data_IF_235472374922
#
_entry.id   IF_235472374922
#
_cell.length_a   1.000
_cell.length_b   1.000
_cell.length_c   1.000
_cell.angle_alpha   90.00
_cell.angle_beta   90.00
_cell.angle_gamma   90.00
#
_symmetry.space_group_name_H-M   'P 1'
#
loop_
_entity.id
_entity.type
_entity.pdbx_description
1 polymer ?
#
# COMPACT_ATOMS: atom_id res chain seq x y z
N UNK A 1 -14.89 20.75 -7.05
CA UNK A 1 -15.23 19.91 -8.08
C UNK A 1 -14.64 18.13 -7.03
N UNK A 2 -16.15 17.17 -7.06
CA UNK A 2 -15.72 16.13 -6.55
C UNK A 2 -14.41 15.50 -7.56
N UNK A 3 -13.12 14.90 -6.46
CA UNK A 3 -12.18 14.09 -6.70
C UNK A 3 -12.57 12.91 -7.16
N UNK A 4 -12.52 12.15 -8.69
CA UNK A 4 -12.70 11.27 -8.80
C UNK A 4 -11.88 10.42 -7.94
N UNK A 5 -12.15 9.19 -8.17
CA UNK A 5 -11.33 8.14 -7.33
C UNK A 5 -10.12 8.32 -8.40
N UNK A 6 -9.78 7.71 -9.61
CA UNK A 6 -8.76 8.35 -10.57
C UNK A 6 -7.61 9.46 -10.35
N UNK A 7 -8.40 10.50 -10.01
CA UNK A 7 -7.80 11.30 -9.51
C UNK A 7 -6.81 11.66 -8.59
N UNK A 8 -7.58 10.93 -7.24
CA UNK A 8 -6.98 10.53 -5.87
C UNK A 8 -5.74 9.55 -6.27
N UNK A 9 -5.83 8.60 -7.10
CA UNK A 9 -4.46 7.67 -7.13
C UNK A 9 -3.50 8.44 -7.97
N UNK A 10 -3.96 9.29 -9.00
CA UNK A 10 -3.12 9.75 -9.74
C UNK A 10 -2.12 10.85 -9.01
N UNK A 11 -2.81 11.42 -8.47
CA UNK A 11 -2.33 12.18 -7.01
C UNK A 11 -1.56 11.93 -5.91
N UNK A 12 -1.81 11.02 -5.45
CA UNK A 12 -1.38 10.53 -4.16
C UNK A 12 -0.89 9.22 -4.08
N UNK A 13 -1.04 8.60 -4.77
CA UNK A 13 -0.47 7.22 -4.78
C UNK A 13 0.19 6.67 -6.18
N UNK A 14 0.17 7.28 -7.11
CA UNK A 14 0.96 7.19 -8.73
C UNK A 14 2.30 8.49 -8.09
N UNK A 15 3.19 7.62 -7.51
CA UNK A 15 4.51 7.88 -7.53
C UNK A 15 5.20 8.02 -9.08
N UNK A 16 6.00 8.42 -9.55
CA UNK A 16 7.10 8.75 -10.65
C UNK A 16 8.44 7.82 -10.01
N UNK A 17 7.88 6.52 -10.39
CA UNK A 17 8.55 5.35 -9.97
C UNK A 17 9.66 5.20 -11.08
N UNK A 18 10.80 5.06 -10.58
CA UNK A 18 11.27 4.08 -11.36
C UNK A 18 11.55 2.70 -11.40
N UNK A 19 11.41 2.24 -12.91
CA UNK A 19 10.80 0.66 -12.51
C UNK A 19 11.36 0.11 -11.25
N UNK A 20 10.65 -0.67 -10.55
CA UNK A 20 10.41 -1.08 -9.26
C UNK A 20 10.80 -2.79 -9.92
N UNK A 21 12.02 -3.40 -8.97
CA UNK A 21 12.35 -4.28 -9.43
C UNK A 21 11.32 -5.60 -9.78
N UNK A 22 11.35 -5.92 -10.85
CA UNK A 22 10.48 -7.55 -10.61
C UNK A 22 9.03 -7.04 -11.17
N UNK A 23 8.42 -5.87 -11.30
CA UNK A 23 7.32 -5.16 -11.70
C UNK A 23 7.04 -5.08 -12.68
N UNK A 24 6.35 -6.23 -13.64
CA UNK A 24 5.88 -6.38 -15.22
C UNK A 24 4.67 -4.95 -15.40
N UNK A 25 4.14 -5.65 -14.12
CA UNK A 25 3.08 -4.04 -14.61
C UNK A 25 2.67 -3.54 -13.15
N UNK A 26 2.48 -2.07 -13.21
CA UNK A 26 2.12 -1.68 -11.88
C UNK A 26 1.22 -0.76 -11.82
N UNK A 27 0.48 0.28 -10.84
CA UNK A 27 -0.31 1.32 -10.89
C UNK A 27 -0.82 1.71 -11.91
N UNK A 28 -1.59 1.94 -13.16
CA UNK A 28 -2.61 2.40 -13.82
C UNK A 28 -3.09 1.41 -14.66
N UNK A 29 -3.26 -0.49 -14.63
CA UNK A 29 -4.46 -1.28 -14.71
C UNK A 29 -5.17 -1.77 -14.28
N UNK A 30 -5.87 -3.26 -13.97
CA UNK A 30 -6.46 -3.57 -13.57
C UNK A 30 -6.00 -4.64 -12.54
N UNK A 31 -4.83 -5.10 -12.47
CA UNK A 31 -3.84 -5.65 -11.95
C UNK A 31 -2.71 -5.79 -11.93
N UNK A 32 -1.41 -5.81 -10.92
CA UNK A 32 -0.23 -5.86 -10.77
C UNK A 32 0.26 -6.77 -11.63
N UNK A 33 1.20 -7.48 -12.57
CA UNK A 33 2.24 -8.41 -12.67
C UNK A 33 3.24 -8.38 -12.49
N UNK A 34 3.86 -9.47 -11.46
CA UNK A 34 4.77 -9.41 -10.51
C UNK A 34 5.88 -10.89 -10.73
N UNK A 35 6.84 -10.73 -11.34
CA UNK A 35 7.52 -11.74 -11.64
C UNK A 35 8.90 -12.13 -11.02
N UNK A 36 8.75 -12.81 -9.72
CA UNK A 36 9.82 -13.27 -8.75
C UNK A 36 11.40 -13.76 -9.49
N UNK A 37 12.02 -13.31 -8.72
CA UNK A 37 13.15 -13.86 -9.34
C UNK A 37 13.71 -15.83 -9.27
N UNK A 38 14.23 -15.94 -10.56
CA UNK A 38 14.07 -17.68 -10.36
C UNK A 38 14.44 -18.30 -8.98
N UNK A 39 14.07 -19.41 -8.74
CA UNK A 39 14.29 -19.62 -7.45
C UNK A 39 13.95 -19.45 -5.87
N UNK A 40 13.52 -18.04 -6.15
CA UNK A 40 12.49 -17.59 -5.21
C UNK A 40 11.24 -17.74 -4.93
N UNK A 41 10.72 -17.63 -3.64
CA UNK A 41 9.42 -17.66 -3.05
C UNK A 41 9.08 -16.26 -2.74
N UNK A 42 7.57 -16.07 -2.96
CA UNK A 42 6.64 -15.00 -3.31
C UNK A 42 5.86 -14.84 -1.76
N UNK A 43 6.73 -14.06 -0.77
CA UNK A 43 5.64 -14.50 0.69
C UNK A 43 4.51 -12.99 0.62
N UNK A 44 3.25 -13.56 0.73
CA UNK A 44 2.35 -12.39 0.77
C UNK A 44 1.76 -12.38 2.63
N UNK A 45 1.58 -11.02 3.31
CA UNK A 45 0.50 -10.83 4.19
C UNK A 45 0.00 -9.77 3.82
N UNK A 46 -1.10 -9.29 4.36
CA UNK A 46 -2.47 -8.14 4.52
C UNK A 46 -2.56 -8.42 5.78
N UNK A 47 -2.63 -6.91 6.00
CA UNK A 47 -3.27 -6.43 7.48
C UNK A 47 -3.93 -5.03 6.97
N UNK A 48 -5.24 -5.28 7.48
CA UNK A 48 -6.42 -4.56 8.09
C UNK A 48 -6.98 -3.54 9.48
N UNK A 49 -6.68 -2.44 8.76
CA UNK A 49 -6.35 -1.53 10.30
C UNK A 49 -7.90 -0.75 10.31
N UNK A 50 -8.00 -0.37 11.26
CA UNK A 50 -9.64 0.41 11.33
C UNK A 50 -9.81 1.29 12.25
N UNK A 51 -10.15 2.35 12.03
CA UNK A 51 -10.15 3.31 13.04
C UNK A 51 -10.98 3.16 14.85
N UNK A 52 -10.44 3.58 15.73
CA UNK A 52 -11.03 3.12 16.76
C UNK A 52 -10.99 1.61 17.72
N UNK A 53 -10.30 1.24 16.54
CA UNK A 53 -9.97 -0.36 16.88
C UNK A 53 -8.59 -0.79 17.18
N UNK A 54 -8.06 0.05 15.66
CA UNK A 54 -6.14 -0.69 15.57
C UNK A 54 -5.71 0.78 15.49
N UNK A 55 -6.49 2.08 15.46
CA UNK A 55 -5.60 3.56 16.08
C UNK A 55 -6.63 4.20 16.42
N UNK A 56 -6.50 5.14 17.21
CA UNK A 56 -7.51 6.26 17.53
C UNK A 56 -8.21 6.99 16.58
N UNK A 57 -9.14 7.83 16.83
CA UNK A 57 -10.00 8.51 15.49
C UNK A 57 -8.86 9.72 15.17
N UNK A 58 -8.76 9.82 16.61
CA UNK A 58 -7.86 11.17 16.13
C UNK A 58 -6.09 11.21 15.66
N UNK A 59 -6.00 9.64 15.37
CA UNK A 59 -4.49 9.77 14.67
C UNK A 59 -4.32 9.96 13.49
N UNK A 60 -3.23 10.91 13.13
CA UNK A 60 -2.69 11.58 12.14
C UNK A 60 -2.52 10.60 11.00
N UNK A 61 -2.93 11.57 9.97
CA UNK A 61 -2.95 10.44 8.71
C UNK A 61 -1.69 10.13 8.22
N UNK A 62 -0.22 10.70 8.89
CA UNK A 62 0.91 10.51 8.45
C UNK A 62 1.17 9.14 9.55
N UNK A 63 0.41 8.98 10.49
CA UNK A 63 1.09 8.01 11.42
C UNK A 63 -0.18 6.91 11.34
N UNK A 64 -1.10 7.21 10.50
CA UNK A 64 -2.01 6.28 9.97
C UNK A 64 -1.14 5.29 8.74
N UNK A 65 -0.55 6.37 7.76
CA UNK A 65 0.11 5.48 6.73
C UNK A 65 1.44 4.62 6.96
N UNK A 66 1.94 5.47 8.02
CA UNK A 66 3.39 4.66 8.35
C UNK A 66 3.19 3.55 9.50
N UNK A 67 1.88 3.59 10.06
CA UNK A 67 1.87 2.29 10.75
C UNK A 67 1.22 1.32 10.27
N UNK A 68 0.21 1.41 8.87
CA UNK A 68 -0.27 0.45 7.82
C UNK A 68 1.11 -0.39 7.07
N UNK A 69 1.37 0.16 7.09
CA UNK A 69 2.99 -0.18 6.17
C UNK A 69 3.87 -0.92 7.42
N UNK A 70 4.21 -0.56 8.73
CA UNK A 70 5.44 -0.73 9.42
C UNK A 70 4.89 -2.74 9.96
N UNK A 71 3.40 -2.92 10.44
CA UNK A 71 2.54 -3.80 11.14
C UNK A 71 2.96 -4.91 9.70
N UNK A 72 2.72 -4.69 8.27
CA UNK A 72 3.15 -5.44 7.29
C UNK A 72 4.76 -5.94 7.13
N UNK A 73 5.47 -5.05 7.19
CA UNK A 73 6.91 -4.89 7.30
C UNK A 73 7.89 -5.95 8.86
N UNK A 74 7.04 -5.57 9.81
CA UNK A 74 7.15 -6.93 10.58
C UNK A 74 6.63 -7.89 10.26
N UNK A 75 5.79 -8.39 9.61
CA UNK A 75 5.41 -9.83 9.54
C UNK A 75 6.73 -10.58 8.36
N UNK A 76 6.20 -9.40 7.28
CA UNK A 76 7.97 -10.18 6.39
C UNK A 76 9.60 -10.15 7.15
N UNK A 77 9.51 -9.32 8.48
CA UNK A 77 10.74 -9.62 9.13
C UNK A 77 10.44 -10.71 9.67
N UNK A 78 9.24 -11.41 10.51
CA UNK A 78 9.27 -12.31 11.15
C UNK A 78 9.54 -13.96 10.05
N UNK A 79 8.49 -13.34 8.82
CA UNK A 79 9.25 -14.50 7.78
C UNK A 79 10.48 -14.75 7.94
N UNK A 80 11.35 -13.89 7.46
CA UNK A 80 12.73 -13.75 7.16
C UNK A 80 12.80 -13.35 5.42
N UNK A 81 11.64 -13.02 5.18
CA UNK A 81 11.70 -12.21 3.83
C UNK A 81 12.31 -10.71 3.61
N UNK A 82 12.43 -10.50 2.57
CA UNK A 82 12.99 -9.18 2.08
C UNK A 82 11.71 -8.34 1.50
N UNK A 83 10.97 -7.47 2.43
CA UNK A 83 10.29 -6.90 1.71
C UNK A 83 9.92 -5.94 0.57
N UNK A 84 9.54 -6.10 -0.84
CA UNK A 84 10.05 -5.60 -2.33
C UNK A 84 8.66 -4.71 -2.50
N UNK A 85 7.27 -5.27 -2.19
CA UNK A 85 5.95 -4.08 -2.80
C UNK A 85 4.99 -4.32 -1.79
N UNK A 86 4.30 -3.23 -2.22
CA UNK A 86 2.87 -2.90 -1.10
C UNK A 86 1.49 -2.96 -2.02
N UNK A 87 0.54 -3.56 -1.63
CA UNK A 87 -0.54 -2.92 -2.19
C UNK A 87 -1.37 -2.05 -0.86
N UNK A 88 -2.49 -1.31 -1.28
CA UNK A 88 -2.72 -0.56 -0.54
C UNK A 88 -4.52 -0.56 -1.13
N UNK A 89 -4.93 -1.18 0.13
CA UNK A 89 -6.68 -0.86 -0.22
C UNK A 89 -6.96 0.14 0.78
N UNK A 90 -7.56 1.10 0.81
CA UNK A 90 -8.24 2.41 1.67
C UNK A 90 -9.49 2.53 1.12
N UNK A 91 -10.50 2.75 2.42
CA UNK A 91 -11.56 3.30 2.54
C UNK A 91 -11.75 4.27 3.57
N UNK A 92 -12.50 5.23 2.80
CA UNK A 92 -12.90 6.66 3.65
C UNK A 92 -13.79 7.16 3.65
N UNK A 93 -14.72 7.53 4.56
CA UNK A 93 -16.07 8.16 4.45
C UNK A 93 -16.35 9.34 3.69
N UNK A 94 -15.15 10.19 3.42
CA UNK A 94 -15.31 10.74 2.89
C UNK A 94 -13.73 11.13 1.96
N UNK A 95 -13.96 12.19 0.81
CA UNK A 95 -12.45 12.72 0.47
C UNK A 95 -12.17 14.22 0.80
N UNK A 96 -11.34 14.62 1.96
CA UNK A 96 -11.24 15.67 2.69
C UNK A 96 -9.80 15.87 2.51
N UNK A 97 -9.64 17.52 1.74
CA UNK A 97 -8.12 18.05 1.47
C UNK A 97 -7.96 19.07 1.78
N UNK A 98 -8.50 20.13 2.83
CA UNK A 98 -8.61 20.95 3.88
C UNK A 98 -7.24 20.58 4.73
#
# INVERSE_FOLDING_TARGET
MSLSEFSIIERYFRRSSTQADNVVLGIGDDAALIAPPAGELLAISVDTLIAGRHFAEQTTPADIGYKSLAVNLSDMAAMGATPRWITLSLALPEVDED
#
